data_IF_310854207091
#
_entry.id   IF_310854207091
#
_cell.length_a   1.000
_cell.length_b   1.000
_cell.length_c   1.000
_cell.angle_alpha   90.00
_cell.angle_beta   90.00
_cell.angle_gamma   90.00
#
_symmetry.space_group_name_H-M   'P 1'
#
loop_
_entity.id
_entity.type
_entity.pdbx_description
1 polymer ?
#
# COMPACT_ATOMS: atom_id res chain seq x y z
N UNK A 1 9.17 7.16 -7.26
CA UNK A 1 8.27 7.58 -6.36
C UNK A 1 7.05 7.76 -6.37
N UNK A 2 5.74 6.86 -6.05
CA UNK A 2 4.89 7.70 -6.45
C UNK A 2 3.92 7.75 -5.19
N UNK A 3 2.76 8.86 -4.87
CA UNK A 3 2.17 9.08 -3.53
C UNK A 3 0.83 9.26 -3.78
N UNK A 4 -0.44 9.22 -2.76
CA UNK A 4 -1.50 9.41 -3.05
C UNK A 4 -1.90 10.17 -1.89
N UNK A 5 -2.47 11.36 -2.05
CA UNK A 5 -2.62 11.71 -0.96
C UNK A 5 -4.57 12.25 -0.84
N UNK A 6 -4.93 12.38 0.02
CA UNK A 6 -6.73 12.80 0.29
C UNK A 6 -6.74 13.63 1.21
N UNK A 7 -7.03 14.79 0.81
CA UNK A 7 -7.53 15.94 1.77
C UNK A 7 -8.95 16.58 2.13
N UNK A 8 -9.29 16.54 3.36
CA UNK A 8 -10.64 16.97 3.61
C UNK A 8 -10.55 18.61 3.85
N UNK A 9 -11.15 19.34 2.91
CA UNK A 9 -10.32 21.54 3.32
C UNK A 9 -9.34 21.00 3.01
N UNK A 10 -8.21 21.61 4.19
CA UNK A 10 -6.87 21.37 4.14
C UNK A 10 -6.33 20.37 5.05
N UNK A 11 -7.05 19.58 5.68
CA UNK A 11 -6.76 18.38 6.30
C UNK A 11 -6.41 17.33 5.81
N UNK A 12 -5.01 16.38 5.53
CA UNK A 12 -4.56 15.22 5.10
C UNK A 12 -5.21 14.06 6.25
N UNK A 13 -5.98 13.41 5.38
CA UNK A 13 -7.28 12.50 6.37
C UNK A 13 -6.52 11.08 5.13
N UNK A 14 -5.78 11.17 4.30
CA UNK A 14 -5.51 9.22 3.92
C UNK A 14 -4.55 9.66 3.19
N UNK A 15 -3.38 8.81 3.09
CA UNK A 15 -2.46 8.85 2.58
C UNK A 15 -1.68 7.33 1.92
N UNK A 16 -1.07 7.41 0.71
CA UNK A 16 -0.28 5.92 0.63
C UNK A 16 0.94 6.07 -0.52
N UNK A 17 1.98 5.62 -0.49
CA UNK A 17 3.05 5.63 -1.10
C UNK A 17 3.74 4.78 -1.45
N UNK A 18 4.00 4.32 -3.11
CA UNK A 18 5.07 3.43 -3.66
C UNK A 18 6.51 3.85 -3.83
N UNK A 19 7.79 3.21 -3.34
CA UNK A 19 9.18 3.15 -3.68
C UNK A 19 9.29 1.96 -4.16
N UNK A 20 10.30 1.92 -5.16
CA UNK A 20 11.50 1.08 -5.76
C UNK A 20 11.90 1.76 -6.98
N UNK A 21 12.55 0.68 -7.65
CA UNK A 21 13.79 0.77 -8.68
C UNK A 21 13.18 1.41 -10.39
N UNK A 22 11.81 1.34 -10.09
CA UNK A 22 11.10 1.75 -11.32
C UNK A 22 10.51 0.70 -12.17
N UNK A 23 10.97 -0.36 -11.90
CA UNK A 23 10.57 -1.87 -12.85
C UNK A 23 10.48 -3.02 -12.07
N UNK A 24 11.37 -3.75 -11.24
CA UNK A 24 11.69 -4.88 -10.73
C UNK A 24 10.97 -4.93 -9.12
N UNK A 25 11.16 -4.30 -8.77
CA UNK A 25 10.53 -4.32 -7.80
C UNK A 25 10.06 -3.01 -6.91
N UNK A 26 8.59 -3.30 -6.22
CA UNK A 26 8.16 -2.25 -5.84
C UNK A 26 7.52 -2.42 -4.48
N UNK A 27 7.82 -1.30 -3.40
CA UNK A 27 7.03 -1.60 -2.24
C UNK A 27 6.29 -0.22 -2.02
N UNK A 28 4.72 -0.91 -1.05
CA UNK A 28 3.69 -0.06 -0.86
C UNK A 28 4.14 -0.12 0.47
N UNK A 29 4.20 1.71 0.65
CA UNK A 29 4.60 2.16 2.22
C UNK A 29 3.76 3.16 2.63
N UNK A 30 3.43 3.34 4.04
CA UNK A 30 2.55 4.66 4.51
C UNK A 30 1.29 5.00 4.37
N UNK A 31 0.49 3.41 4.10
CA UNK A 31 -0.87 3.56 4.19
C UNK A 31 -1.66 3.88 4.98
N UNK A 32 -1.98 4.74 5.11
CA UNK A 32 -2.38 5.75 6.33
C UNK A 32 -4.03 6.44 6.45
N UNK A 33 -4.84 6.57 7.27
CA UNK A 33 -6.11 6.82 7.22
C UNK A 33 -6.24 7.44 8.38
N UNK A 34 -6.36 8.82 8.83
CA UNK A 34 -7.05 9.47 9.72
C UNK A 34 -8.15 8.67 10.91
N UNK A 35 -8.20 8.14 12.16
CA UNK A 35 -8.92 7.36 12.46
C UNK A 35 -9.94 8.09 12.55
N UNK A 36 -10.89 9.38 12.61
CA UNK A 36 -11.85 9.74 12.00
C UNK A 36 -12.22 9.55 11.50
N UNK A 37 -11.51 9.53 9.76
CA UNK A 37 -12.13 8.91 8.81
C UNK A 37 -12.33 7.44 8.35
N UNK A 38 -11.55 6.93 8.85
CA UNK A 38 -12.34 5.13 9.08
C UNK A 38 -13.21 4.48 9.22
N UNK A 39 -13.46 3.27 7.92
CA UNK A 39 -14.63 3.35 7.34
C UNK A 39 -15.46 3.71 6.68
N UNK A 40 -14.93 4.49 6.07
CA UNK A 40 -15.52 5.53 4.69
C UNK A 40 -15.37 5.07 3.46
N UNK A 41 -13.95 4.22 3.22
CA UNK A 41 -14.19 3.85 2.08
C UNK A 41 -12.64 4.31 1.52
N UNK A 42 -11.61 5.21 2.53
CA UNK A 42 -10.57 5.80 1.96
C UNK A 42 -9.13 5.00 1.93
N UNK A 43 -9.13 3.97 2.63
CA UNK A 43 -8.19 2.84 2.56
C UNK A 43 -8.05 2.29 0.79
N UNK A 44 -9.54 1.96 0.87
CA UNK A 44 -9.57 1.22 -0.80
C UNK A 44 -9.37 2.45 -1.50
N UNK A 45 -9.79 3.67 -1.70
CA UNK A 45 -9.44 4.73 -2.54
C UNK A 45 -8.05 4.66 -2.88
N UNK A 46 -7.00 5.02 -1.76
CA UNK A 46 -5.64 4.87 -2.32
C UNK A 46 -5.37 4.06 -2.35
N UNK A 47 -5.47 2.44 -1.61
CA UNK A 47 -5.34 1.43 -2.84
C UNK A 47 -5.74 1.13 -4.26
N UNK A 48 -6.42 1.52 -4.31
CA UNK A 48 -6.77 1.73 -5.65
C UNK A 48 -6.31 2.65 -6.79
N UNK A 49 -5.81 3.57 -6.13
CA UNK A 49 -4.84 4.62 -7.10
C UNK A 49 -3.48 4.10 -7.53
N UNK A 50 -2.99 3.43 -6.14
CA UNK A 50 -1.89 3.00 -6.23
C UNK A 50 -1.60 1.92 -6.72
N UNK A 51 -3.00 0.84 -7.25
CA UNK A 51 -2.85 -0.51 -7.96
C UNK A 51 -2.69 0.07 -8.91
N UNK A 52 -3.80 0.89 -9.65
CA UNK A 52 -3.58 1.72 -10.75
C UNK A 52 -2.21 2.55 -11.37
N UNK A 53 -1.10 2.87 -10.68
CA UNK A 53 0.05 3.31 -11.03
C UNK A 53 0.87 2.02 -11.49
N UNK A 54 0.41 0.73 -10.16
CA UNK A 54 1.38 -0.37 -10.72
C UNK A 54 1.30 -1.16 -11.68
N UNK A 55 0.13 -1.06 -12.38
CA UNK A 55 -0.36 -1.70 -13.85
C UNK A 55 0.38 -1.22 -14.96
N UNK A 56 0.49 0.08 -14.94
CA UNK A 56 0.72 1.00 -15.79
C UNK A 56 2.39 0.90 -15.56
N UNK A 57 2.97 0.63 -14.40
CA UNK A 57 4.78 0.57 -14.33
C UNK A 57 5.41 -0.48 -14.45
N UNK A 58 4.25 -1.56 -14.13
CA UNK A 58 5.42 -2.95 -13.62
C UNK A 58 4.99 -3.74 -15.12
N UNK A 59 5.45 -4.99 -15.17
CA UNK A 59 5.88 -5.71 -16.26
C UNK A 59 5.72 -7.32 -15.78
N UNK A 60 5.62 -8.33 -16.54
CA UNK A 60 5.77 -9.64 -16.29
C UNK A 60 6.96 -9.96 -15.20
N UNK A 61 7.27 -10.58 -14.41
CA UNK A 61 8.14 -10.82 -13.73
C UNK A 61 8.53 -9.24 -12.30
N UNK A 62 7.91 -8.36 -12.39
CA UNK A 62 7.92 -6.97 -11.11
C UNK A 62 7.07 -7.88 -10.06
N UNK A 63 7.99 -7.69 -9.35
CA UNK A 63 7.21 -8.03 -7.91
C UNK A 63 7.10 -6.54 -6.65
N UNK A 64 6.11 -6.60 -6.28
CA UNK A 64 5.69 -5.64 -5.39
C UNK A 64 5.34 -6.45 -4.17
N UNK A 65 5.26 -5.77 -3.08
CA UNK A 65 5.73 -6.08 -2.20
C UNK A 65 4.99 -5.37 -0.62
N UNK A 66 4.71 -5.89 0.47
CA UNK A 66 4.18 -4.54 1.91
C UNK A 66 4.25 -5.21 2.73
N UNK A 67 4.36 -4.33 4.05
CA UNK A 67 3.74 -5.12 5.25
C UNK A 67 2.78 -4.88 6.09
N UNK A 68 1.97 -5.45 6.02
CA UNK A 68 0.76 -5.42 6.66
C UNK A 68 0.47 -5.42 8.12
N UNK A 69 0.24 -4.98 8.76
CA UNK A 69 -0.90 -4.79 10.20
C UNK A 69 -1.92 -5.16 10.15
N UNK A 70 -2.57 -6.13 11.39
CA UNK A 70 -3.67 -6.61 10.91
C UNK A 70 -4.35 -5.29 11.91
N UNK A 71 -5.65 -5.03 11.52
CA UNK A 71 -6.14 -5.72 10.80
C UNK A 71 -6.27 -5.88 9.03
N UNK A 72 -5.19 -4.48 8.80
CA UNK A 72 -5.29 -3.88 7.39
C UNK A 72 -4.98 -4.88 5.95
N UNK A 73 -4.45 -6.04 7.03
CA UNK A 73 -4.09 -6.92 5.90
C UNK A 73 -5.25 -7.39 5.23
N UNK A 74 -6.31 -8.02 5.69
CA UNK A 74 -7.58 -7.99 4.69
C UNK A 74 -8.52 -7.27 3.47
N UNK A 75 -7.55 -5.76 3.91
CA UNK A 75 -7.39 -4.91 2.99
C UNK A 75 -7.00 -5.32 1.65
N UNK A 76 -5.71 -5.24 1.84
CA UNK A 76 -4.97 -5.72 0.81
C UNK A 76 -4.98 -7.26 0.21
N UNK A 77 -5.37 -8.34 0.83
CA UNK A 77 -6.25 -9.31 0.01
C UNK A 77 -7.37 -9.00 -0.64
N UNK A 78 -7.77 -8.32 -0.93
CA UNK A 78 -8.97 -7.60 -1.64
C UNK A 78 -7.90 -7.10 -2.93
N UNK A 79 -6.89 -6.92 -3.17
CA UNK A 79 -6.54 -5.68 -4.19
C UNK A 79 -5.09 -7.46 -4.86
N UNK A 80 -5.25 -8.61 -4.39
CA UNK A 80 -4.45 -9.38 -4.70
C UNK A 80 -3.23 -10.19 -3.82
N UNK A 81 -3.19 -9.14 -2.65
CA UNK A 81 -1.90 -9.56 -1.89
C UNK A 81 -1.80 -10.32 -1.72
N UNK A 82 -1.30 -11.63 -1.40
CA UNK A 82 -1.07 -12.53 -0.88
C UNK A 82 0.09 -12.97 0.24
N UNK A 83 0.23 -13.60 1.70
CA UNK A 83 0.83 -13.99 2.55
C UNK A 83 2.24 -14.31 2.02
N UNK A 84 3.73 -13.88 2.21
CA UNK A 84 4.56 -14.38 1.92
C UNK A 84 4.99 -15.61 2.78
N UNK A 85 4.61 -15.55 4.02
CA UNK A 85 4.55 -16.78 5.07
C UNK A 85 3.76 -18.10 4.53
N UNK A 86 4.49 -19.82 4.25
CA UNK A 86 5.71 -19.85 5.09
C UNK A 86 7.26 -19.56 4.16
N UNK A 87 6.88 -19.00 2.77
CA UNK A 87 7.90 -18.96 1.94
C UNK A 87 8.89 -18.15 2.58
N UNK A 88 8.58 -16.99 3.18
CA UNK A 88 9.31 -15.62 3.59
C UNK A 88 8.80 -15.12 5.07
N UNK A 89 9.54 -14.39 5.44
CA UNK A 89 9.27 -13.77 6.87
C UNK A 89 9.49 -12.29 7.05
N UNK A 90 8.63 -11.62 7.30
CA UNK A 90 9.27 -10.00 7.58
C UNK A 90 9.81 -9.97 8.98
N UNK A 91 10.74 -8.94 8.47
CA UNK A 91 11.71 -9.25 9.61
C UNK A 91 11.68 -7.30 9.83
N UNK A 92 11.97 -7.16 10.90
CA UNK A 92 12.50 -5.42 11.63
C UNK A 92 14.12 -5.67 13.01
N UNK A 93 14.48 -4.42 12.88
CA UNK A 93 15.04 -3.90 14.31
C UNK A 93 14.76 -2.63 14.36
N UNK A 94 14.64 -2.40 15.91
CA UNK A 94 13.97 -1.38 16.22
C UNK A 94 15.47 -0.66 17.07
N UNK A 95 15.28 0.60 16.69
CA UNK A 95 16.71 1.50 17.04
C UNK A 95 16.09 2.27 18.35
#
# INVERSE_FOLDING_TARGET
MFAVTVYDDTTLVAMGRIIGDGGAFFQVVDIAVKPTYQGKGLGKLVMSKLIKYLDKHTYEGSYVSLIADAPANKLYEQFGFDYTFPHSYGMYRKY
#
